data_IF_954410878234
#
_entry.id   IF_954410878234
#
_cell.length_a   1.000
_cell.length_b   1.000
_cell.length_c   1.000
_cell.angle_alpha   90.00
_cell.angle_beta   90.00
_cell.angle_gamma   90.00
#
_symmetry.space_group_name_H-M   'P 1'
#
loop_
_entity.id
_entity.type
_entity.pdbx_description
1 polymer ?
#
# COMPACT_ATOMS: atom_id res chain seq x y z
N UNK A 1 9.48 -28.58 -46.21
CA UNK A 1 9.42 -27.22 -46.41
C UNK A 1 9.28 -27.21 -44.78
N UNK A 2 10.85 -26.98 -44.26
CA UNK A 2 10.86 -26.22 -42.52
C UNK A 2 10.44 -25.10 -41.84
N UNK A 3 9.42 -24.73 -41.90
CA UNK A 3 9.50 -23.24 -41.23
C UNK A 3 10.33 -22.90 -39.87
N UNK A 4 10.53 -21.43 -39.04
CA UNK A 4 11.33 -21.40 -38.36
C UNK A 4 10.46 -21.94 -37.26
N UNK A 5 10.89 -22.85 -36.53
CA UNK A 5 10.35 -23.24 -35.00
C UNK A 5 10.04 -21.69 -34.17
N UNK A 6 9.03 -21.96 -32.70
CA UNK A 6 8.17 -20.68 -32.29
C UNK A 6 9.77 -20.53 -31.80
N UNK A 7 9.90 -19.10 -31.75
CA UNK A 7 10.83 -18.10 -30.85
C UNK A 7 11.01 -18.57 -29.67
N UNK A 8 11.39 -19.16 -28.54
CA UNK A 8 11.56 -19.62 -27.23
C UNK A 8 12.49 -18.93 -26.46
N UNK A 9 12.06 -17.92 -25.37
CA UNK A 9 12.52 -16.70 -24.81
C UNK A 9 13.81 -17.19 -23.91
N UNK A 10 15.02 -16.91 -23.80
CA UNK A 10 16.00 -17.81 -22.95
C UNK A 10 15.72 -17.89 -21.49
N UNK A 11 14.45 -16.94 -20.88
CA UNK A 11 13.95 -17.11 -19.74
C UNK A 11 13.23 -18.21 -19.71
N UNK A 12 12.67 -18.65 -20.51
CA UNK A 12 11.21 -19.62 -20.51
C UNK A 12 11.92 -20.89 -19.38
N UNK A 13 10.56 -20.77 -18.53
CA UNK A 13 10.74 -22.19 -17.32
C UNK A 13 11.76 -21.13 -15.84
N UNK A 14 12.88 -19.74 -16.07
CA UNK A 14 13.42 -19.81 -15.06
C UNK A 14 12.49 -18.67 -14.09
N UNK A 15 12.87 -18.59 -13.04
CA UNK A 15 12.15 -17.82 -12.42
C UNK A 15 13.38 -16.58 -12.03
N UNK A 16 13.22 -15.51 -12.21
CA UNK A 16 14.09 -14.10 -11.88
C UNK A 16 14.78 -14.31 -10.86
N UNK A 17 16.45 -14.14 -10.21
CA UNK A 17 16.80 -13.97 -8.99
C UNK A 17 16.30 -13.30 -8.17
N UNK A 18 15.27 -11.87 -8.66
CA UNK A 18 15.11 -11.07 -7.63
C UNK A 18 13.69 -10.99 -7.81
N UNK A 19 12.55 -12.43 -8.11
CA UNK A 19 11.51 -12.41 -8.07
C UNK A 19 10.90 -11.80 -6.90
N UNK A 20 9.81 -10.98 -6.65
CA UNK A 20 8.76 -11.37 -5.56
C UNK A 20 8.88 -12.36 -4.25
N UNK A 21 9.12 -12.50 -3.33
CA UNK A 21 8.79 -13.93 -2.96
C UNK A 21 7.56 -13.85 -1.79
N UNK A 22 6.99 -14.17 -1.41
CA UNK A 22 5.83 -14.04 0.16
C UNK A 22 6.45 -13.39 1.22
N UNK A 23 7.77 -13.70 1.49
CA UNK A 23 8.27 -13.16 2.56
C UNK A 23 8.32 -11.72 2.44
N UNK A 24 9.02 -10.71 1.39
CA UNK A 24 9.23 -9.66 1.11
C UNK A 24 7.50 -8.90 0.55
N UNK A 25 6.23 -9.53 0.47
CA UNK A 25 5.14 -8.86 1.10
C UNK A 25 4.46 -8.56 2.19
N UNK A 26 4.73 -9.72 2.78
CA UNK A 26 4.28 -10.06 4.32
C UNK A 26 5.29 -8.95 4.98
N UNK A 27 6.60 -8.60 4.80
CA UNK A 27 7.11 -7.87 6.01
C UNK A 27 6.36 -6.26 5.09
N UNK A 28 6.37 -6.14 4.44
CA UNK A 28 5.70 -4.72 3.19
C UNK A 28 4.72 -4.41 4.20
N UNK A 29 3.51 -5.21 4.22
CA UNK A 29 2.44 -5.47 4.42
C UNK A 29 2.47 -4.87 6.25
N UNK A 30 3.30 -6.12 6.89
CA UNK A 30 3.08 -5.80 8.24
C UNK A 30 4.07 -4.33 8.88
N UNK A 31 4.95 -4.12 8.04
CA UNK A 31 5.70 -2.58 8.32
C UNK A 31 4.43 -1.48 8.32
N UNK A 32 3.76 -1.19 7.24
CA UNK A 32 2.44 -0.61 7.21
C UNK A 32 1.30 -0.98 7.96
N UNK A 33 0.99 -2.28 8.62
CA UNK A 33 0.22 -2.23 9.52
C UNK A 33 0.38 -1.71 10.74
N UNK A 34 1.75 -2.25 11.47
CA UNK A 34 2.24 -1.56 12.63
C UNK A 34 2.29 -0.20 11.96
N UNK A 35 2.70 0.61 11.16
CA UNK A 35 3.02 2.42 11.11
C UNK A 35 1.72 2.81 11.47
N UNK A 36 0.94 2.23 10.68
CA UNK A 36 -0.98 2.43 10.99
C UNK A 36 -1.69 2.39 12.17
N UNK A 37 -0.82 1.13 13.07
CA UNK A 37 -1.67 0.88 14.20
C UNK A 37 -0.80 2.42 15.69
N UNK A 38 0.44 2.55 15.07
CA UNK A 38 1.10 3.67 15.61
C UNK A 38 0.53 4.95 15.61
N UNK A 39 -0.09 5.63 14.27
CA UNK A 39 0.17 6.91 13.41
C UNK A 39 -1.29 7.25 13.46
N UNK A 40 -1.83 5.87 12.94
CA UNK A 40 -3.36 6.15 12.29
C UNK A 40 -4.44 6.07 13.00
N UNK A 41 -5.40 7.12 12.28
CA UNK A 41 -6.53 7.43 12.81
C UNK A 41 -7.79 6.52 12.22
N UNK A 42 -8.50 6.06 12.66
CA UNK A 42 -9.48 4.97 12.18
C UNK A 42 -10.55 6.32 11.91
N UNK A 43 -11.12 5.50 10.58
CA UNK A 43 -12.07 6.99 10.33
C UNK A 43 -13.55 6.52 11.49
N UNK A 44 -14.14 7.27 12.19
CA UNK A 44 -15.14 7.37 13.06
C UNK A 44 -16.10 7.03 12.49
N UNK A 45 -16.73 7.00 11.17
CA UNK A 45 -17.36 6.74 10.50
C UNK A 45 -17.36 5.48 9.64
N UNK A 46 -18.37 4.54 9.82
CA UNK A 46 -19.21 3.88 8.73
C UNK A 46 -18.36 3.37 7.40
N UNK A 47 -18.04 2.77 6.80
CA UNK A 47 -17.22 2.79 5.48
C UNK A 47 -18.85 3.28 4.68
N UNK A 48 -17.78 4.63 3.65
CA UNK A 48 -18.80 5.28 2.26
C UNK A 48 -19.50 4.45 1.46
N UNK A 49 -20.15 4.17 1.64
CA UNK A 49 -21.05 3.53 -0.34
C UNK A 49 -20.26 1.94 -0.17
N UNK A 50 -19.44 1.71 -1.25
CA UNK A 50 -18.97 0.45 -1.76
C UNK A 50 -18.38 0.08 -0.77
N UNK A 51 -17.10 0.45 -0.61
CA UNK A 51 -16.03 0.01 0.85
C UNK A 51 -16.23 -1.03 1.98
N UNK A 52 -16.01 -2.25 2.09
CA UNK A 52 -16.32 -2.44 3.17
C UNK A 52 -15.97 -2.39 4.42
N UNK A 53 -14.44 -2.20 4.12
CA UNK A 53 -13.03 -1.51 5.61
C UNK A 53 -13.44 -0.16 5.48
N UNK A 54 -13.63 -0.27 6.92
CA UNK A 54 -13.23 1.19 7.59
C UNK A 54 -11.71 2.39 6.78
N UNK A 55 -11.95 2.61 6.41
CA UNK A 55 -10.28 3.42 6.33
C UNK A 55 -9.95 4.31 7.06
N UNK A 56 -8.47 3.89 7.36
CA UNK A 56 -7.57 4.10 8.22
C UNK A 56 -6.23 5.27 7.68
N UNK A 57 -6.45 6.56 8.10
CA UNK A 57 -6.04 7.28 7.94
C UNK A 57 -4.93 7.80 8.32
N UNK A 58 -3.59 7.83 8.08
CA UNK A 58 -2.53 8.05 8.74
C UNK A 58 -2.30 9.85 8.55
N UNK A 59 -1.20 10.08 8.84
CA UNK A 59 -1.19 12.36 9.21
C UNK A 59 -1.39 12.40 7.82
N UNK A 60 -1.77 13.71 7.17
CA UNK A 60 -1.36 14.47 6.33
C UNK A 60 -0.02 15.58 5.73
N UNK A 61 0.90 15.21 6.54
CA UNK A 61 1.90 15.64 6.61
C UNK A 61 3.29 14.62 6.40
N UNK A 62 2.67 13.26 6.14
CA UNK A 62 3.33 12.04 6.17
C UNK A 62 3.21 11.47 4.62
N UNK A 63 4.12 11.12 4.01
CA UNK A 63 3.80 10.70 2.21
C UNK A 63 4.15 9.28 2.01
N UNK A 64 3.41 8.29 1.57
CA UNK A 64 4.01 7.59 0.88
C UNK A 64 5.30 6.96 0.67
N UNK A 65 6.33 8.21 0.38
CA UNK A 65 7.73 8.43 0.08
C UNK A 65 8.09 8.02 1.44
N UNK A 66 7.48 8.99 2.68
CA UNK A 66 8.55 8.91 3.96
C UNK A 66 8.38 7.43 4.44
N UNK A 67 6.73 7.45 4.66
CA UNK A 67 6.58 5.67 5.20
C UNK A 67 7.86 4.81 4.35
N UNK A 68 7.79 4.75 2.66
CA UNK A 68 8.96 3.73 2.27
C UNK A 68 10.86 3.75 2.85
N UNK A 69 10.90 5.09 2.81
CA UNK A 69 12.08 5.55 3.58
C UNK A 69 12.34 5.02 4.89
N UNK A 70 11.30 4.84 5.63
CA UNK A 70 11.76 4.37 7.10
C UNK A 70 11.14 2.60 7.44
N UNK A 71 10.71 2.19 6.27
CA UNK A 71 10.53 0.79 5.70
C UNK A 71 11.99 0.51 5.46
N UNK A 72 12.77 0.98 4.53
CA UNK A 72 13.46 0.58 4.19
C UNK A 72 14.92 0.75 4.70
N UNK A 73 14.97 1.92 5.80
CA UNK A 73 16.01 1.75 6.89
C UNK A 73 15.38 0.93 7.59
N UNK A 74 14.60 0.36 8.25
CA UNK A 74 14.00 -0.92 9.05
C UNK A 74 15.36 -2.20 8.33
N UNK A 75 14.86 -2.33 6.80
CA UNK A 75 15.34 -3.83 6.31
C UNK A 75 16.29 -3.46 6.58
N UNK A 76 17.29 -2.30 6.39
CA UNK A 76 18.80 -2.18 6.57
C UNK A 76 18.93 -2.37 7.76
N UNK A 77 18.64 -1.73 8.73
CA UNK A 77 19.15 -2.34 9.74
C UNK A 77 18.71 -3.70 10.59
N UNK A 78 17.85 -3.96 10.09
CA UNK A 78 17.50 -5.68 10.24
C UNK A 78 18.45 -7.18 9.24
N UNK A 79 19.14 -6.09 8.56
CA UNK A 79 20.04 -6.64 7.43
C UNK A 79 19.05 -7.31 6.28
N UNK A 80 18.04 -7.19 6.48
CA UNK A 80 16.96 -7.87 5.87
C UNK A 80 16.76 -7.42 4.08
N UNK A 81 16.54 -8.31 3.36
CA UNK A 81 15.85 -7.73 2.00
C UNK A 81 14.92 -6.64 1.97
N UNK A 82 14.87 -5.92 1.30
CA UNK A 82 13.89 -5.02 0.64
C UNK A 82 13.45 -4.76 -0.17
N UNK A 83 12.43 -5.03 -0.56
CA UNK A 83 11.59 -3.97 -1.84
C UNK A 83 11.82 -2.67 -2.43
N UNK A 84 11.83 -2.82 -3.86
CA UNK A 84 11.78 -0.86 -4.25
C UNK A 84 10.82 -0.31 -4.30
N UNK A 85 11.12 0.75 -4.50
CA UNK A 85 9.24 1.55 -3.92
C UNK A 85 8.12 1.82 -4.60
N UNK A 86 8.78 1.02 -6.00
CA UNK A 86 6.80 0.31 -7.03
C UNK A 86 6.56 -0.74 -6.79
N UNK A 87 7.08 -1.27 -6.28
CA UNK A 87 6.86 -2.82 -5.97
C UNK A 87 6.14 -2.70 -4.24
N UNK A 88 6.77 -2.02 -3.98
CA UNK A 88 6.04 -1.28 -2.16
C UNK A 88 4.73 -0.51 -2.18
N UNK A 89 4.49 0.21 -3.04
CA UNK A 89 3.38 0.89 -3.65
C UNK A 89 2.23 -0.43 -4.26
N UNK A 90 2.71 -1.11 -5.35
CA UNK A 90 1.78 -2.41 -5.12
C UNK A 90 1.30 -2.81 -4.51
N UNK A 91 2.30 -3.12 -3.57
CA UNK A 91 1.66 -4.41 -2.44
C UNK A 91 0.66 -3.50 -1.52
N UNK A 92 0.81 -2.16 -1.37
CA UNK A 92 0.36 -1.51 -0.14
C UNK A 92 -1.11 -1.29 -0.94
N UNK A 93 -1.19 -0.98 -2.86
CA UNK A 93 -2.94 -0.82 -3.03
C UNK A 93 -3.25 -2.44 -2.71
N UNK A 94 -2.67 -3.05 -3.18
CA UNK A 94 -3.20 -4.79 -3.24
C UNK A 94 -3.46 -5.25 -2.07
N UNK A 95 -2.60 -5.35 -0.74
CA UNK A 95 -2.75 -5.66 0.19
C UNK A 95 -3.86 -5.21 1.23
N UNK A 96 -3.53 -3.95 1.51
CA UNK A 96 -4.03 -2.94 2.35
C UNK A 96 -4.43 -1.86 1.47
N UNK A 97 -5.64 -1.34 1.04
CA UNK A 97 -5.75 -0.55 0.40
C UNK A 97 -6.97 0.69 1.23
N UNK A 98 -7.72 -0.02 2.19
CA UNK A 98 -7.90 0.66 3.61
C UNK A 98 -7.40 1.52 4.81
N UNK A 99 -5.81 1.50 4.27
CA UNK A 99 -4.64 2.62 4.69
C UNK A 99 -4.39 3.69 3.85
N UNK A 100 -4.44 4.91 4.15
CA UNK A 100 -4.67 6.01 3.46
C UNK A 100 -3.58 6.59 3.86
N UNK A 101 -2.92 7.95 3.61
CA UNK A 101 -2.32 8.88 3.45
C UNK A 101 -3.83 10.18 3.15
N UNK A 102 -3.61 10.82 4.76
CA UNK A 102 -5.27 11.79 4.23
C UNK A 102 -4.57 13.19 3.64
N UNK A 103 -5.27 12.90 2.45
CA UNK A 103 -5.48 14.15 1.88
C UNK A 103 -5.98 15.45 2.54
N UNK A 104 -6.37 16.63 1.93
CA UNK A 104 -6.82 17.95 2.64
C UNK A 104 -8.98 17.55 2.72
N UNK A 105 -8.99 16.52 2.07
CA UNK A 105 -10.18 16.11 1.55
C UNK A 105 -10.83 15.31 2.79
N UNK A 106 -9.98 14.47 3.39
CA UNK A 106 -10.31 13.47 4.53
C UNK A 106 -10.18 13.77 5.86
N UNK A 107 -9.74 14.74 6.01
CA UNK A 107 -9.53 15.41 7.52
C UNK A 107 -10.75 16.52 7.52
N UNK A 108 -12.02 15.52 7.79
CA UNK A 108 -13.32 16.13 7.52
C UNK A 108 -13.95 15.45 9.29
N UNK A 109 -14.15 16.65 10.54
CA UNK A 109 -14.63 16.28 11.63
C UNK A 109 -16.15 16.10 11.27
N UNK A 110 -16.27 15.56 12.25
CA UNK A 110 -17.99 15.09 12.83
C UNK A 110 -18.98 16.09 11.68
N UNK A 111 -18.80 17.54 12.25
CA UNK A 111 -19.89 17.98 11.73
C UNK A 111 -19.34 18.75 10.26
N UNK A 112 -17.81 18.83 9.87
CA UNK A 112 -17.96 18.67 7.96
C UNK A 112 -18.72 17.60 7.65
N UNK A 113 -18.32 16.46 8.13
CA UNK A 113 -19.28 15.23 7.36
C UNK A 113 -20.53 15.37 7.48
N UNK A 114 -21.65 15.86 8.56
CA UNK A 114 -22.61 16.24 8.46
C UNK A 114 -23.37 17.44 7.09
N UNK A 115 -22.09 18.00 7.17
CA UNK A 115 -22.25 19.15 6.27
C UNK A 115 -22.35 18.75 4.75
N UNK A 116 -21.26 18.19 4.35
CA UNK A 116 -21.25 16.97 3.44
C UNK A 116 -22.56 16.06 2.65
N UNK A 117 -22.74 14.99 3.85
CA UNK A 117 -24.38 14.45 3.48
C UNK A 117 -25.10 15.38 3.03
N UNK A 118 -25.72 16.55 3.19
CA UNK A 118 -26.57 17.61 3.40
C UNK A 118 -26.34 18.79 1.57
N UNK A 119 -25.42 18.41 1.39
CA UNK A 119 -24.71 18.96 0.11
C UNK A 119 -25.15 18.01 -1.30
N UNK A 120 -24.94 16.70 -1.05
CA UNK A 120 -25.07 15.26 -1.80
C UNK A 120 -26.40 15.22 -1.53
N UNK A 121 -27.80 16.04 -0.99
CA UNK A 121 -28.81 15.50 -0.82
C UNK A 121 -29.54 16.42 -2.18
#
# INVERSE_FOLDING_TARGET
>A
MTGPGPRRHGNTGRKPKHALVFTDVERVVQFICNYAEEFGIPQPAAPRGRDDTTPIYLHSGTTKMNIYKLYKASCQEAGVRFVEKSTSRSIWSACIPHIKVASTRDDVCATCEKLQRKIWI
#
